data_IF_178152054220
#
_entry.id   IF_178152054220
#
_cell.length_a   1.000
_cell.length_b   1.000
_cell.length_c   1.000
_cell.angle_alpha   90.00
_cell.angle_beta   90.00
_cell.angle_gamma   90.00
#
_symmetry.space_group_name_H-M   'P 1'
#
loop_
_entity.id
_entity.type
_entity.pdbx_description
1 polymer ?
#
# COMPACT_ATOMS: atom_id res chain seq x y z
N UNK A 1 -3.36 -8.24 0.33
CA UNK A 1 -2.24 -7.21 -0.75
C UNK A 1 -2.39 -7.66 -2.34
N UNK A 2 -2.48 -6.51 -3.27
CA UNK A 2 -3.16 -6.75 -4.46
C UNK A 2 -1.65 -5.91 -5.17
N UNK A 3 -1.30 -6.32 -6.22
CA UNK A 3 -0.37 -5.53 -7.04
C UNK A 3 -0.53 -5.66 -8.51
N UNK A 4 -1.32 -4.48 -9.66
CA UNK A 4 -1.52 -4.28 -10.37
C UNK A 4 -0.48 -3.70 -11.10
N UNK A 5 -0.93 -3.18 -12.58
CA UNK A 5 -0.04 -2.72 -13.48
C UNK A 5 0.22 -1.31 -13.11
N UNK A 6 0.64 -0.54 -14.17
CA UNK A 6 0.14 1.13 -13.71
C UNK A 6 -0.58 1.71 -13.73
N UNK A 7 -1.75 2.44 -12.51
CA UNK A 7 -2.36 2.92 -12.71
C UNK A 7 -2.55 4.44 -11.90
N UNK A 8 -3.51 5.31 -12.35
CA UNK A 8 -3.00 6.79 -11.55
C UNK A 8 -3.80 6.79 -10.02
N UNK A 9 -2.99 7.58 -9.44
CA UNK A 9 -3.21 7.53 -7.88
C UNK A 9 -4.72 7.17 -7.13
N UNK A 10 -5.75 7.53 -8.15
CA UNK A 10 -6.71 8.22 -8.18
C UNK A 10 -7.51 6.64 -8.11
N UNK A 11 -7.04 5.95 -8.93
CA UNK A 11 -7.76 4.31 -9.68
C UNK A 11 -6.92 3.80 -8.44
N UNK A 12 -5.48 3.52 -7.83
CA UNK A 12 -5.16 2.84 -7.20
C UNK A 12 -6.25 2.90 -5.80
N UNK A 13 -6.52 4.29 -5.52
CA UNK A 13 -7.48 4.89 -3.94
C UNK A 13 -9.11 3.92 -4.35
N UNK A 14 -9.18 4.02 -5.51
CA UNK A 14 -10.96 3.28 -5.74
C UNK A 14 -10.65 1.96 -5.68
N UNK A 15 -9.40 1.18 -6.06
CA UNK A 15 -8.97 -0.30 -6.03
C UNK A 15 -9.23 -0.44 -4.34
N UNK A 16 -8.15 0.24 -3.74
CA UNK A 16 -8.09 0.03 -3.14
C UNK A 16 -9.25 -0.19 -1.57
N UNK A 17 -10.07 0.83 -1.68
CA UNK A 17 -11.42 1.14 -1.42
C UNK A 17 -12.14 -0.26 -1.21
N UNK A 18 -12.44 -0.56 -2.75
CA UNK A 18 -13.54 -1.50 -2.88
C UNK A 18 -12.63 -2.60 -2.47
N UNK A 19 -11.43 -3.27 -2.15
CA UNK A 19 -10.73 -4.35 -1.83
C UNK A 19 -11.31 -4.01 -0.45
N UNK A 20 -10.77 -3.76 0.13
CA UNK A 20 -10.83 -3.30 1.60
C UNK A 20 -12.04 -3.15 2.47
N UNK A 21 -13.11 -3.32 1.29
CA UNK A 21 -14.85 -3.69 1.61
C UNK A 21 -15.04 -5.35 1.59
N UNK A 22 -14.38 -5.86 0.80
CA UNK A 22 -14.55 -7.60 0.99
C UNK A 22 -13.58 -7.89 2.42
N UNK A 23 -12.04 -7.20 2.21
CA UNK A 23 -11.45 -8.18 2.84
C UNK A 23 -11.33 -7.90 4.67
N UNK A 24 -12.08 -6.97 5.21
CA UNK A 24 -12.41 -6.45 6.58
C UNK A 24 -11.46 -6.50 7.51
N UNK A 25 -10.65 -5.90 6.91
CA UNK A 25 -8.92 -5.64 7.49
C UNK A 25 -8.24 -5.36 6.90
N UNK A 26 -6.95 -5.47 7.35
CA UNK A 26 -5.98 -4.55 6.55
C UNK A 26 -5.51 -4.99 5.03
N UNK A 27 -5.86 -4.11 4.33
CA UNK A 27 -5.81 -3.95 2.53
C UNK A 27 -4.56 -3.19 1.86
N UNK A 28 -3.77 -3.87 1.23
CA UNK A 28 -3.13 -3.27 0.56
C UNK A 28 -2.87 -3.26 -1.36
N UNK A 29 -2.62 -1.83 -2.21
CA UNK A 29 -3.09 -2.47 -3.21
C UNK A 29 -1.57 -1.52 -3.81
N UNK A 30 -0.57 -1.89 -4.38
CA UNK A 30 0.52 -1.78 -5.43
C UNK A 30 0.47 -1.94 -6.96
N UNK A 31 0.24 -0.23 -7.63
CA UNK A 31 0.39 -0.37 -8.89
C UNK A 31 1.03 0.03 -9.19
N UNK A 32 1.91 -0.23 -10.53
CA UNK A 32 3.32 0.26 -11.03
C UNK A 32 3.97 -0.86 -12.13
N UNK A 33 5.18 -0.83 -11.80
CA UNK A 33 6.45 -2.07 -12.43
C UNK A 33 7.45 -1.28 -11.18
N UNK A 34 8.01 -2.00 -11.55
CA UNK A 34 9.68 -2.30 -10.68
C UNK A 34 10.53 -0.91 -10.76
N UNK A 35 10.30 -0.70 -9.87
CA UNK A 35 11.59 0.63 -9.40
C UNK A 35 10.67 2.16 -9.38
N UNK A 36 8.98 1.72 -9.48
CA UNK A 36 7.87 2.48 -9.57
C UNK A 36 6.74 2.26 -9.12
N UNK A 37 6.23 2.48 -7.90
CA UNK A 37 4.94 1.63 -7.93
C UNK A 37 4.09 3.17 -7.15
N UNK A 38 3.00 3.25 -7.29
CA UNK A 38 1.76 3.66 -6.27
C UNK A 38 1.58 3.08 -5.20
N UNK A 39 0.83 3.41 -3.87
CA UNK A 39 0.02 2.42 -3.27
C UNK A 39 -0.66 2.95 -2.16
N UNK A 40 -1.99 2.22 -2.02
CA UNK A 40 -2.78 2.98 -1.43
C UNK A 40 -2.92 1.65 0.30
N UNK A 41 -3.40 1.96 1.26
CA UNK A 41 -3.32 0.77 2.54
C UNK A 41 -4.35 1.61 3.20
N UNK A 42 -5.33 0.50 3.77
CA UNK A 42 -6.53 0.42 4.50
C UNK A 42 -6.66 -0.30 5.25
N UNK A 43 -6.49 0.04 6.80
CA UNK A 43 -6.86 -0.67 7.97
C UNK A 43 -8.09 -0.16 8.60
N UNK A 44 -9.19 -0.03 8.51
CA UNK A 44 -10.06 0.39 9.21
C UNK A 44 -10.01 0.01 10.99
N UNK A 45 -10.50 1.01 11.59
CA UNK A 45 -10.45 1.50 13.14
C UNK A 45 -8.58 1.25 13.79
N UNK A 46 -7.56 1.14 13.11
CA UNK A 46 -6.10 0.59 13.00
C UNK A 46 -5.71 1.84 12.78
N UNK A 47 -4.42 2.28 13.42
CA UNK A 47 -3.09 3.31 13.14
C UNK A 47 -2.18 2.95 12.82
N UNK A 48 -2.56 3.37 11.12
CA UNK A 48 -1.47 2.80 10.21
C UNK A 48 -0.47 2.96 9.72
N UNK A 49 0.01 4.43 10.30
CA UNK A 49 1.54 4.87 10.61
C UNK A 49 2.41 4.68 11.07
N UNK A 50 2.74 3.72 11.97
CA UNK A 50 4.12 2.56 12.38
C UNK A 50 4.05 1.84 10.53
N UNK A 51 3.26 1.23 10.32
CA UNK A 51 3.02 0.52 9.04
C UNK A 51 3.94 0.88 7.93
N UNK A 52 3.10 2.28 7.82
CA UNK A 52 3.46 3.16 6.61
C UNK A 52 5.22 3.86 6.54
N UNK A 53 5.28 3.58 7.93
CA UNK A 53 6.94 4.38 8.36
C UNK A 53 7.82 3.20 8.03
N UNK A 54 7.64 2.24 8.09
CA UNK A 54 8.34 0.97 8.12
C UNK A 54 8.59 0.69 6.43
N UNK A 55 6.96 0.87 5.75
CA UNK A 55 7.02 0.53 4.63
C UNK A 55 7.85 1.85 3.69
N UNK A 56 7.79 2.82 4.41
CA UNK A 56 8.53 3.69 3.23
C UNK A 56 9.78 3.77 3.78
N UNK A 57 10.34 3.26 4.72
CA UNK A 57 11.67 2.92 5.08
C UNK A 57 12.14 1.46 4.07
N UNK A 58 11.62 0.37 4.15
CA UNK A 58 11.96 -0.39 3.31
C UNK A 58 11.82 -0.51 1.89
N UNK A 59 11.09 0.19 1.48
CA UNK A 59 10.52 0.05 -0.03
C UNK A 59 10.89 0.97 -0.77
N UNK A 60 12.06 2.18 -0.31
CA UNK A 60 12.14 3.74 -0.69
C UNK A 60 11.08 4.51 -1.03
N UNK A 61 9.72 4.29 -0.22
CA UNK A 61 8.54 4.97 -0.45
C UNK A 61 8.31 6.30 -0.01
N UNK A 62 7.41 7.48 -0.08
CA UNK A 62 7.24 8.25 0.40
C UNK A 62 5.27 8.63 0.28
N UNK A 63 4.46 9.17 1.39
CA UNK A 63 3.68 9.32 1.34
C UNK A 63 3.10 8.92 2.81
N UNK A 64 2.22 9.01 2.84
CA UNK A 64 2.01 9.19 4.57
C UNK A 64 0.18 8.97 4.28
N UNK A 65 -0.34 8.93 5.58
CA UNK A 65 -2.08 9.07 5.75
C UNK A 65 -2.12 8.81 7.60
N UNK A 66 -3.42 8.93 7.66
CA UNK A 66 -3.89 8.99 9.12
C UNK A 66 -5.20 7.82 9.29
N UNK A 67 -5.36 7.63 10.43
CA UNK A 67 -6.95 6.83 11.18
C UNK A 67 -7.18 5.68 10.13
N UNK A 68 -6.50 5.04 9.15
CA UNK A 68 -6.25 3.84 9.04
C UNK A 68 -6.35 3.82 7.61
N UNK A 69 -5.53 4.61 6.99
CA UNK A 69 -5.87 5.05 5.65
C UNK A 69 -4.52 5.87 5.37
N UNK A 70 -3.92 5.54 4.18
CA UNK A 70 -2.24 5.85 3.43
C UNK A 70 -2.55 5.43 2.12
N UNK A 71 -1.99 6.48 1.23
CA UNK A 71 -1.40 6.55 0.07
C UNK A 71 -0.21 7.37 -0.10
N UNK A 72 0.66 6.84 -1.11
CA UNK A 72 2.11 7.39 -1.57
C UNK A 72 2.44 6.41 -2.93
N UNK A 73 3.95 6.26 -2.89
CA UNK A 73 4.97 5.92 -3.63
C UNK A 73 5.98 5.16 -3.17
N UNK A 74 6.32 4.54 -3.90
CA UNK A 74 7.49 3.23 -3.69
C UNK A 74 8.62 2.86 -4.30
N UNK A 75 9.57 3.18 -4.36
CA UNK A 75 10.61 2.62 -5.42
C UNK A 75 11.21 1.59 -5.06
N UNK A 76 10.33 0.26 -5.86
CA UNK A 76 10.72 -1.42 -4.88
C UNK A 76 10.66 -1.84 -6.34
N UNK A 77 10.75 -3.59 -6.18
CA UNK A 77 10.32 -4.44 -6.48
C UNK A 77 8.78 -4.91 -6.41
N UNK A 78 8.57 -5.91 -7.27
CA UNK A 78 7.04 -6.49 -6.69
C UNK A 78 7.99 -7.50 -5.63
N UNK A 79 8.89 -8.20 -5.59
CA UNK A 79 9.06 -9.06 -4.76
C UNK A 79 9.52 -8.45 -3.50
N UNK A 80 9.69 -7.14 -3.16
CA UNK A 80 10.25 -6.52 -2.24
C UNK A 80 9.12 -6.23 -1.35
N UNK A 81 7.62 -5.54 -2.13
CA UNK A 81 6.73 -5.40 -1.82
C UNK A 81 5.70 -6.55 -1.01
N UNK A 82 6.24 -7.76 -2.03
CA UNK A 82 5.38 -8.93 -1.59
C UNK A 82 6.18 -9.55 0.32
N UNK A 83 7.65 -9.26 -0.06
CA UNK A 83 8.53 -9.79 1.02
C UNK A 83 7.56 -8.63 2.63
N UNK A 84 7.65 -7.68 2.00
CA UNK A 84 7.48 -6.81 3.13
C UNK A 84 5.79 -6.81 4.05
N UNK A 85 5.53 -6.97 2.98
CA UNK A 85 3.97 -7.40 3.33
C UNK A 85 3.73 -8.91 4.03
N UNK A 86 4.87 -9.95 3.49
CA UNK A 86 4.26 -11.14 4.78
C UNK A 86 4.97 -10.81 5.99
N UNK A 87 6.37 -10.27 6.35
CA UNK A 87 6.89 -10.20 7.39
C UNK A 87 6.16 -9.09 8.56
N UNK A 88 5.27 -7.93 7.58
CA UNK A 88 4.52 -7.30 8.54
C UNK A 88 3.42 -8.22 8.84
N UNK A 89 2.60 -8.92 8.79
CA UNK A 89 1.30 -9.74 8.47
C UNK A 89 1.52 -9.96 10.45
#
# INVERSE_FOLDING_TARGET
LLVQPPMESDSVRRLCDAVSRSCGGRCAVFAGADGSYKYAVIHPGQDISPLIKALNAQLHGRGGGRDGFAQGSAACTEEEIRRFWAESA
#
